data_IF_024934737725
#
_entry.id   IF_024934737725
#
_cell.length_a   1.000
_cell.length_b   1.000
_cell.length_c   1.000
_cell.angle_alpha   90.00
_cell.angle_beta   90.00
_cell.angle_gamma   90.00
#
_symmetry.space_group_name_H-M   'P 1'
#
loop_
_entity.id
_entity.type
_entity.pdbx_description
1 polymer ?
#
# COMPACT_ATOMS: atom_id res chain seq x y z
N UNK A 1 8.63 -5.89 18.39
CA UNK A 1 7.15 -5.51 17.62
C UNK A 1 6.46 -4.82 19.10
N UNK A 2 6.49 -5.51 20.47
CA UNK A 2 5.64 -5.22 21.29
C UNK A 2 6.20 -3.97 22.21
N UNK A 3 7.41 -3.66 21.75
CA UNK A 3 7.87 -2.04 22.68
C UNK A 3 7.81 -1.51 22.06
N UNK A 4 7.11 -0.99 20.85
CA UNK A 4 6.73 0.61 20.09
C UNK A 4 5.40 0.13 20.02
N UNK A 5 4.66 -0.46 19.53
CA UNK A 5 3.03 -0.72 19.91
C UNK A 5 2.47 -2.02 20.40
N UNK A 6 1.99 -2.02 21.66
CA UNK A 6 1.75 -3.14 22.46
C UNK A 6 0.68 -3.49 22.09
N UNK A 7 0.25 -4.79 21.29
CA UNK A 7 -0.75 -5.28 20.02
C UNK A 7 -1.05 -6.96 21.52
N UNK A 8 -1.99 -6.46 21.98
CA UNK A 8 -2.50 -7.59 22.96
C UNK A 8 -3.97 -8.78 21.57
N UNK A 9 -4.42 -7.96 21.24
CA UNK A 9 -5.54 -8.68 20.31
C UNK A 9 -5.40 -8.55 18.94
N UNK A 10 -5.68 -9.49 18.04
CA UNK A 10 -5.55 -9.62 16.50
C UNK A 10 -7.04 -10.02 16.22
N UNK A 11 -8.08 -9.28 15.63
CA UNK A 11 -9.52 -9.74 14.98
C UNK A 11 -9.33 -10.02 13.61
N UNK A 12 -9.87 -11.17 13.31
CA UNK A 12 -9.60 -11.61 12.19
C UNK A 12 -11.37 -12.04 11.85
N UNK A 13 -11.86 -11.43 10.50
CA UNK A 13 -13.14 -11.76 10.14
C UNK A 13 -12.65 -13.67 9.39
N UNK A 14 -13.07 -14.43 9.71
CA UNK A 14 -13.07 -15.85 9.71
C UNK A 14 -14.34 -16.02 8.36
N UNK A 15 -13.56 -15.82 7.26
CA UNK A 15 -14.23 -16.64 5.65
C UNK A 15 -14.47 -17.66 5.86
N UNK A 16 -15.48 -18.33 5.76
CA UNK A 16 -15.77 -19.76 4.90
C UNK A 16 -17.14 -19.44 3.64
N UNK A 17 -16.42 -20.14 2.42
CA UNK A 17 -16.58 -20.44 1.11
C UNK A 17 -17.85 -21.70 1.24
N UNK A 18 -19.05 -21.44 1.53
CA UNK A 18 -20.14 -22.10 0.94
C UNK A 18 -20.00 -23.00 -0.09
N UNK A 19 -20.49 -24.29 -0.21
CA UNK A 19 -20.29 -25.21 -1.87
C UNK A 19 -21.84 -25.10 -1.80
N UNK A 20 -21.90 -24.98 -3.87
CA UNK A 20 -22.74 -25.08 -3.86
C UNK A 20 -23.23 -26.24 -5.09
N UNK A 21 -24.94 -26.68 -5.23
CA UNK A 21 -24.58 -27.84 -5.60
C UNK A 21 -24.63 -27.32 -7.29
N UNK A 22 -24.09 -28.62 -7.85
CA UNK A 22 -23.67 -28.61 -9.42
C UNK A 22 -23.17 -27.59 -9.89
N UNK A 23 -22.24 -26.44 -8.81
CA UNK A 23 -21.38 -25.66 -9.53
C UNK A 23 -20.00 -25.92 -9.36
N UNK A 24 -19.10 -26.81 -10.55
CA UNK A 24 -17.73 -27.29 -9.87
C UNK A 24 -16.96 -26.16 -9.72
N UNK A 25 -16.98 -24.60 -10.80
CA UNK A 25 -16.18 -24.47 -10.74
C UNK A 25 -16.08 -23.04 -9.94
N UNK A 26 -17.30 -23.04 -8.90
CA UNK A 26 -17.37 -22.21 -7.55
C UNK A 26 -17.03 -23.11 -6.72
N UNK A 27 -17.22 -24.44 -6.38
CA UNK A 27 -16.35 -25.40 -5.47
C UNK A 27 -14.96 -25.85 -5.51
N UNK A 28 -14.18 -25.20 -6.64
CA UNK A 28 -12.97 -25.25 -6.78
C UNK A 28 -12.08 -23.72 -6.58
N UNK A 29 -12.64 -23.27 -6.50
CA UNK A 29 -12.20 -21.66 -6.36
C UNK A 29 -12.03 -21.06 -5.26
N UNK A 30 -11.36 -22.01 -4.31
CA UNK A 30 -11.13 -21.04 -2.69
C UNK A 30 -10.40 -19.57 -2.76
N UNK A 31 -10.62 -18.47 -1.84
CA UNK A 31 -9.64 -17.56 -1.80
C UNK A 31 -8.25 -18.05 -1.29
N UNK A 32 -7.27 -17.48 -1.06
CA UNK A 32 -5.92 -17.44 -0.81
C UNK A 32 -6.21 -17.48 0.97
N UNK A 33 -6.66 -16.37 1.42
CA UNK A 33 -7.78 -16.23 2.76
C UNK A 33 -8.39 -17.84 3.32
N UNK A 34 -9.09 -18.23 2.72
CA UNK A 34 -9.99 -19.65 2.77
C UNK A 34 -9.15 -20.58 3.33
N UNK A 35 -8.00 -20.62 1.84
CA UNK A 35 -7.18 -22.25 2.16
C UNK A 35 -5.91 -21.59 3.31
N UNK A 36 -5.38 -20.59 3.40
CA UNK A 36 -4.57 -20.00 4.57
C UNK A 36 -4.65 -20.01 5.88
N UNK A 37 -6.14 -19.78 5.96
CA UNK A 37 -6.47 -19.39 7.15
C UNK A 37 -5.91 -20.11 8.48
N UNK A 38 -6.21 -21.18 8.80
CA UNK A 38 -5.69 -22.27 9.85
C UNK A 38 -4.05 -21.85 9.80
N UNK A 39 -3.37 -21.84 8.82
CA UNK A 39 -1.82 -21.36 9.04
C UNK A 39 -1.46 -20.22 9.70
N UNK A 40 -2.34 -19.24 9.00
CA UNK A 40 -2.39 -17.79 9.56
C UNK A 40 -2.94 -17.31 11.11
N UNK A 41 -3.98 -18.34 11.62
CA UNK A 41 -4.68 -18.17 12.76
C UNK A 41 -3.66 -19.04 13.84
N UNK A 42 -2.80 -19.62 13.69
CA UNK A 42 -1.70 -20.71 14.16
C UNK A 42 -0.45 -19.37 14.44
N UNK A 43 0.04 -19.02 13.40
CA UNK A 43 0.95 -17.90 13.37
C UNK A 43 0.86 -17.03 14.46
N UNK A 44 -1.10 -16.43 14.22
CA UNK A 44 -0.83 -15.03 15.18
C UNK A 44 -1.02 -15.80 16.62
N UNK A 45 -1.58 -16.70 16.53
CA UNK A 45 -1.58 -17.65 18.39
C UNK A 45 -0.06 -17.59 18.99
N UNK A 46 0.96 -17.93 18.13
CA UNK A 46 2.97 -17.91 18.34
C UNK A 46 2.93 -16.39 18.87
N UNK A 47 2.69 -15.87 18.38
CA UNK A 47 2.50 -14.48 18.85
C UNK A 47 2.53 -13.38 20.05
N UNK A 48 1.75 -14.29 21.34
CA UNK A 48 1.41 -13.60 22.75
C UNK A 48 0.31 -12.80 22.46
N UNK A 49 -0.54 -12.86 21.32
CA UNK A 49 -1.60 -12.25 21.26
C UNK A 49 -2.85 -12.79 21.35
N UNK A 50 -3.85 -12.13 21.83
CA UNK A 50 -5.28 -12.75 21.66
C UNK A 50 -5.62 -12.96 20.04
N UNK A 51 -5.97 -14.34 20.08
CA UNK A 51 -6.93 -13.71 18.62
C UNK A 51 -8.54 -14.29 18.37
N UNK A 52 -9.17 -13.20 18.02
CA UNK A 52 -10.64 -13.14 18.23
C UNK A 52 -11.31 -13.04 16.66
N UNK A 53 -11.89 -14.41 16.55
CA UNK A 53 -12.38 -14.53 15.25
C UNK A 53 -13.94 -14.01 15.19
N UNK A 54 -14.43 -13.21 14.09
CA UNK A 54 -15.48 -12.79 13.31
C UNK A 54 -15.82 -13.26 12.36
N UNK A 55 -17.18 -13.56 12.28
CA UNK A 55 -18.41 -13.94 11.26
C UNK A 55 -18.26 -12.78 10.16
N UNK A 56 -18.95 -12.75 9.04
CA UNK A 56 -19.36 -11.62 8.24
C UNK A 56 -20.18 -11.33 8.60
N UNK A 57 -21.30 -12.01 9.39
CA UNK A 57 -23.17 -10.99 9.86
C UNK A 57 -22.31 -10.37 11.07
N UNK A 58 -21.78 -10.86 11.91
CA UNK A 58 -21.15 -10.15 12.94
C UNK A 58 -20.44 -8.94 12.50
N UNK A 59 -19.44 -8.95 11.73
CA UNK A 59 -19.25 -7.84 11.50
C UNK A 59 -20.00 -6.64 10.56
N UNK A 60 -21.66 -7.40 10.30
CA UNK A 60 -22.28 -6.09 9.77
C UNK A 60 -23.14 -5.48 10.98
N UNK A 61 -23.72 -6.17 11.89
CA UNK A 61 -24.06 -5.95 13.34
C UNK A 61 -23.32 -4.62 13.77
N UNK A 62 -21.67 -4.85 13.72
CA UNK A 62 -20.49 -4.38 14.24
C UNK A 62 -20.72 -2.84 13.55
N UNK A 63 -21.03 -2.62 11.87
CA UNK A 63 -21.20 -1.26 11.33
C UNK A 63 -22.49 -0.52 11.50
N UNK A 64 -23.50 -1.32 12.18
CA UNK A 64 -24.90 -0.67 12.20
C UNK A 64 -24.33 -0.31 13.84
N UNK A 65 -23.88 -1.19 14.43
CA UNK A 65 -23.89 -0.82 15.88
C UNK A 65 -22.86 1.21 16.32
N UNK A 66 -22.13 0.90 15.59
CA UNK A 66 -20.99 2.05 15.38
C UNK A 66 -21.41 3.29 14.30
N UNK A 67 -22.76 2.88 13.49
CA UNK A 67 -23.08 3.88 12.39
C UNK A 67 -22.43 4.08 11.53
N UNK A 68 -20.96 3.39 11.16
CA UNK A 68 -20.02 3.41 9.81
C UNK A 68 -20.90 2.77 8.58
N UNK A 69 -21.38 3.75 8.15
CA UNK A 69 -21.41 3.13 6.25
C UNK A 69 -20.36 2.89 5.47
N UNK A 70 -20.21 1.14 5.12
CA UNK A 70 -19.34 0.97 4.39
C UNK A 70 -20.13 0.94 3.18
N UNK A 71 -18.92 1.39 2.14
CA UNK A 71 -19.28 2.08 0.37
C UNK A 71 -18.22 0.79 -0.32
N UNK A 72 -18.71 0.59 -1.66
CA UNK A 72 -18.53 -0.88 -2.64
C UNK A 72 -17.17 0.20 -3.20
N UNK A 73 -16.94 1.19 -3.18
CA UNK A 73 -15.87 1.88 -4.48
C UNK A 73 -14.85 1.85 -3.61
N UNK A 74 -14.24 0.30 -4.38
CA UNK A 74 -12.80 0.27 -3.78
C UNK A 74 -11.31 1.04 -4.17
N UNK A 75 -11.93 2.14 -5.05
CA UNK A 75 -10.74 2.74 -6.23
C UNK A 75 -10.73 4.16 -5.28
N UNK A 76 -11.47 4.54 -4.67
CA UNK A 76 -11.47 5.51 -3.58
C UNK A 76 -10.63 5.52 -2.56
N UNK A 77 -9.58 5.99 -2.10
CA UNK A 77 -8.64 5.99 -0.60
C UNK A 77 -9.33 6.68 0.20
N UNK A 78 -10.35 6.24 0.74
CA UNK A 78 -11.38 6.97 1.92
C UNK A 78 -11.56 5.71 3.12
N UNK A 79 -11.69 6.19 4.44
CA UNK A 79 -12.14 5.18 5.55
C UNK A 79 -12.81 3.97 5.04
N UNK A 80 -14.45 5.06 4.65
CA UNK A 80 -16.02 4.01 4.41
C UNK A 80 -15.91 3.39 3.62
N UNK A 81 -14.53 2.93 2.59
CA UNK A 81 -14.17 2.07 1.34
C UNK A 81 -13.34 0.66 2.01
N UNK A 82 -12.33 1.17 3.00
CA UNK A 82 -11.35 0.40 2.98
C UNK A 82 -11.16 -0.24 4.71
N UNK A 83 -11.18 0.86 5.58
CA UNK A 83 -11.06 0.16 6.65
C UNK A 83 -12.45 0.09 8.05
N UNK A 84 -13.41 0.49 7.66
CA UNK A 84 -14.76 0.24 8.17
C UNK A 84 -14.59 -0.85 9.01
N UNK A 85 -14.12 -1.92 8.38
CA UNK A 85 -14.89 -3.46 8.25
C UNK A 85 -13.64 -3.70 9.80
N UNK A 86 -12.15 -3.01 9.20
CA UNK A 86 -11.19 -3.29 9.86
C UNK A 86 -11.10 -3.08 11.17
N UNK A 87 -12.31 -1.44 11.24
CA UNK A 87 -12.55 -0.57 12.29
C UNK A 87 -13.29 -0.94 13.61
N UNK A 88 -14.55 -1.23 13.43
CA UNK A 88 -15.44 -2.06 14.01
C UNK A 88 -15.28 -3.36 14.40
N UNK A 89 -14.31 -4.10 13.80
CA UNK A 89 -13.64 -5.17 14.31
C UNK A 89 -13.07 -4.91 15.77
N UNK A 90 -12.09 -4.10 15.04
CA UNK A 90 -10.98 -3.23 16.31
C UNK A 90 -11.62 -3.12 17.75
N UNK A 91 -12.62 -2.08 17.31
CA UNK A 91 -12.86 -1.10 18.45
C UNK A 91 -14.26 -2.08 19.13
N UNK A 92 -14.69 -3.12 19.09
CA UNK A 92 -15.64 -4.20 19.60
C UNK A 92 -14.85 -4.86 20.65
N UNK A 93 -13.42 -5.20 20.16
CA UNK A 93 -12.29 -5.64 21.25
C UNK A 93 -11.26 -4.59 22.41
N UNK A 94 -11.54 -2.85 21.49
CA UNK A 94 -10.65 -2.31 22.46
C UNK A 94 -11.71 -1.25 23.33
N UNK A 95 -12.59 -1.92 23.53
CA UNK A 95 -13.87 -0.63 23.67
C UNK A 95 -13.74 0.79 23.26
N UNK A 96 -13.17 1.17 21.82
CA UNK A 96 -13.27 2.38 21.32
C UNK A 96 -14.60 2.71 20.68
N UNK A 97 -14.80 4.39 21.38
CA UNK A 97 -16.17 4.43 21.03
C UNK A 97 -16.78 4.86 19.35
N UNK A 98 -15.83 5.80 19.18
CA UNK A 98 -15.57 6.35 17.15
C UNK A 98 -14.31 6.44 16.71
N UNK A 99 -13.85 6.53 15.68
CA UNK A 99 -13.02 6.58 15.03
C UNK A 99 -12.47 7.91 15.42
N UNK A 100 -11.08 8.28 15.53
CA UNK A 100 -10.63 9.66 15.76
C UNK A 100 -9.95 9.94 14.69
N UNK A 101 -9.56 9.29 13.72
CA UNK A 101 -9.22 9.44 12.62
C UNK A 101 -9.57 8.78 10.93
N UNK A 102 -9.80 9.74 10.13
CA UNK A 102 -10.21 8.84 9.11
C UNK A 102 -9.52 9.12 7.86
N UNK A 103 -8.52 9.83 7.97
CA UNK A 103 -7.24 9.92 6.96
C UNK A 103 -6.37 8.26 6.91
N UNK A 104 -6.19 8.28 4.95
CA UNK A 104 -5.53 6.64 5.48
C UNK A 104 -3.89 7.08 4.80
N UNK A 105 -3.23 6.26 5.46
CA UNK A 105 -1.73 6.50 4.83
C UNK A 105 -1.36 5.14 3.30
N UNK A 106 -1.25 5.59 2.78
CA UNK A 106 -0.79 4.80 1.58
C UNK A 106 0.72 4.50 1.28
N UNK A 107 1.17 3.26 1.27
CA UNK A 107 2.44 3.24 0.62
C UNK A 107 2.83 2.43 -0.27
N UNK A 108 2.94 2.99 -1.34
CA UNK A 108 2.99 2.50 -2.66
C UNK A 108 4.45 2.32 -3.39
N UNK A 109 4.65 0.85 -3.44
CA UNK A 109 6.34 0.46 -3.81
C UNK A 109 6.82 1.43 -4.95
N UNK A 110 7.73 1.74 -5.16
CA UNK A 110 8.04 2.20 -6.88
C UNK A 110 8.58 1.05 -7.75
N UNK A 111 7.72 1.39 -8.72
CA UNK A 111 7.43 -0.15 -9.87
C UNK A 111 9.34 0.56 -10.63
N UNK A 112 10.29 -0.17 -10.59
CA UNK A 112 11.10 -0.42 -11.41
C UNK A 112 10.90 -1.17 -12.66
N UNK A 113 10.92 -1.22 -13.86
CA UNK A 113 11.24 -1.48 -14.78
C UNK A 113 12.56 -2.68 -14.17
N UNK A 114 12.01 -3.62 -14.51
CA UNK A 114 13.11 -5.13 -14.42
C UNK A 114 13.36 -5.47 -15.78
N UNK A 115 15.02 -6.20 -15.65
CA UNK A 115 15.51 -6.74 -17.06
C UNK A 115 14.45 -7.56 -17.88
N UNK A 116 13.88 -7.99 -18.58
CA UNK A 116 13.06 -8.66 -19.45
C UNK A 116 14.22 -9.49 -20.16
N UNK A 117 13.39 -11.21 -20.51
CA UNK A 117 14.37 -12.43 -21.42
C UNK A 117 14.78 -11.60 -22.74
N UNK A 118 13.76 -11.14 -23.78
CA UNK A 118 13.93 -10.75 -24.83
C UNK A 118 14.92 -9.35 -25.04
N UNK A 119 15.21 -8.91 -23.87
CA UNK A 119 16.13 -7.43 -23.46
C UNK A 119 17.38 -7.89 -23.06
N UNK A 120 17.75 -9.08 -22.99
CA UNK A 120 19.20 -9.66 -22.63
C UNK A 120 19.83 -9.57 -23.89
N UNK A 121 19.74 -9.92 -24.90
CA UNK A 121 20.25 -9.90 -26.18
C UNK A 121 20.96 -8.28 -26.51
N UNK A 122 22.08 -8.57 -26.35
CA UNK A 122 23.02 -7.41 -27.18
C UNK A 122 22.48 -6.73 -28.57
N UNK A 123 22.90 -5.33 -28.39
CA UNK A 123 22.05 -5.23 -29.63
C UNK A 123 23.23 -5.20 -30.98
N UNK A 124 22.95 -4.60 -31.82
CA UNK A 124 23.91 -4.11 -33.24
C UNK A 124 25.75 -3.48 -32.36
N UNK A 125 26.65 -4.27 -32.30
CA UNK A 125 27.79 -3.48 -31.79
C UNK A 125 27.81 -4.32 -30.53
N UNK A 126 27.17 -5.69 -30.19
CA UNK A 126 27.29 -6.40 -29.28
C UNK A 126 26.81 -5.95 -27.18
N UNK A 127 27.39 -4.55 -27.32
CA UNK A 127 26.50 -3.62 -26.20
C UNK A 127 25.08 -4.19 -25.58
N UNK A 128 24.92 -4.15 -24.71
CA UNK A 128 23.39 -4.44 -23.94
C UNK A 128 23.02 -3.55 -23.21
N UNK A 129 21.97 -3.45 -23.96
CA UNK A 129 21.24 -2.13 -23.38
C UNK A 129 20.72 -2.23 -21.93
N UNK A 130 20.98 -0.69 -21.10
CA UNK A 130 21.06 -0.47 -19.80
C UNK A 130 19.47 -0.85 -19.14
N UNK A 131 18.36 -1.00 -20.15
CA UNK A 131 16.95 -0.97 -19.83
C UNK A 131 16.98 -2.48 -18.19
N UNK A 132 16.01 -1.50 -17.81
CA UNK A 132 16.06 -2.71 -16.32
C UNK A 132 16.47 -2.81 -15.37
N UNK A 133 17.79 -2.09 -15.34
CA UNK A 133 18.62 -1.60 -14.45
C UNK A 133 18.25 -1.09 -13.22
N UNK A 134 19.01 -1.00 -12.20
CA UNK A 134 19.09 -0.50 -11.08
C UNK A 134 19.85 1.09 -10.81
N UNK A 135 20.20 1.38 -11.87
CA UNK A 135 21.22 2.60 -11.70
C UNK A 135 20.85 3.18 -13.15
N UNK A 136 21.24 4.50 -13.02
CA UNK A 136 20.59 5.99 -14.11
C UNK A 136 21.75 6.35 -13.91
N UNK A 137 22.83 7.02 -14.57
CA UNK A 137 23.93 8.13 -14.62
C UNK A 137 24.73 7.93 -13.29
N UNK A 138 25.04 6.95 -13.10
CA UNK A 138 25.67 6.52 -11.49
C UNK A 138 25.00 6.49 -10.07
N UNK A 139 23.60 7.29 -10.19
CA UNK A 139 22.51 7.31 -9.31
C UNK A 139 21.94 5.55 -9.14
N UNK A 140 21.71 5.60 -8.13
CA UNK A 140 20.42 4.50 -7.84
C UNK A 140 18.91 4.74 -7.84
N UNK A 141 17.72 4.35 -8.85
CA UNK A 141 16.79 4.62 -9.17
C UNK A 141 16.39 4.41 -7.57
N UNK A 142 15.10 5.39 -7.28
CA UNK A 142 14.56 5.53 -6.09
C UNK A 142 14.96 6.27 -5.48
N UNK A 143 15.87 6.64 -5.74
CA UNK A 143 16.97 7.96 -5.17
C UNK A 143 16.28 9.21 -4.60
N UNK A 144 15.50 9.52 -3.93
CA UNK A 144 14.77 10.66 -3.48
C UNK A 144 15.87 12.03 -3.36
N UNK A 145 15.14 13.16 -4.17
CA UNK A 145 16.00 14.57 -4.40
C UNK A 145 15.04 15.48 -4.74
N UNK A 146 15.41 16.44 -3.89
CA UNK A 146 14.91 17.93 -3.93
C UNK A 146 15.92 18.68 -4.52
N UNK A 147 14.65 18.77 -6.38
CA UNK A 147 15.06 19.50 -7.58
C UNK A 147 14.49 21.04 -7.42
N UNK A 148 14.89 21.69 -7.97
CA UNK A 148 14.98 23.13 -7.45
C UNK A 148 13.87 23.79 -8.36
N UNK A 149 13.65 23.26 -9.48
CA UNK A 149 12.26 23.61 -10.00
C UNK A 149 10.84 22.37 -9.63
N UNK A 150 11.37 21.50 -9.10
CA UNK A 150 10.41 20.25 -9.20
C UNK A 150 10.08 20.40 -7.88
N UNK A 151 10.75 20.06 -6.79
CA UNK A 151 10.25 19.79 -5.26
C UNK A 151 10.81 18.39 -5.30
N UNK A 152 10.15 17.93 -4.40
CA UNK A 152 10.48 16.28 -4.18
C UNK A 152 10.32 15.44 -5.18
N UNK A 153 11.44 14.80 -5.91
CA UNK A 153 11.40 13.88 -6.68
C UNK A 153 11.92 12.71 -6.61
N UNK A 154 11.77 11.60 -7.26
CA UNK A 154 12.60 10.61 -7.23
C UNK A 154 13.46 10.40 -8.68
N UNK A 155 14.62 9.55 -8.42
CA UNK A 155 15.16 9.07 -9.49
C UNK A 155 14.35 7.80 -10.46
N UNK A 156 13.84 8.36 -11.83
CA UNK A 156 13.05 6.99 -12.03
C UNK A 156 13.56 6.34 -13.40
N UNK A 157 14.90 6.88 -13.82
CA UNK A 157 15.55 6.77 -14.76
C UNK A 157 16.31 7.48 -15.39
N UNK A 158 16.95 7.33 -17.13
CA UNK A 158 17.61 8.48 -17.70
C UNK A 158 17.33 8.41 -19.40
N UNK A 159 17.07 9.30 -19.64
CA UNK A 159 17.11 9.49 -21.57
C UNK A 159 17.90 10.22 -21.92
N UNK A 160 18.79 10.03 -22.69
CA UNK A 160 19.57 10.76 -23.33
C UNK A 160 20.90 11.82 -22.44
N UNK A 161 21.35 10.50 -21.90
CA UNK A 161 22.60 11.43 -20.93
C UNK A 161 21.44 11.99 -20.08
N UNK A 162 20.43 12.37 -19.57
CA UNK A 162 19.79 13.18 -18.94
C UNK A 162 18.81 12.30 -17.41
N UNK A 163 18.81 12.48 -16.41
CA UNK A 163 18.30 12.24 -15.45
C UNK A 163 16.71 12.29 -15.73
N UNK A 164 15.85 11.25 -15.82
CA UNK A 164 14.14 11.45 -15.39
C UNK A 164 13.73 11.20 -13.79
N UNK A 165 13.32 12.58 -13.60
CA UNK A 165 12.97 12.58 -12.21
C UNK A 165 11.25 12.00 -12.20
N UNK A 166 10.46 11.77 -11.36
CA UNK A 166 9.54 11.47 -11.06
C UNK A 166 8.99 12.02 -9.38
N UNK A 167 7.41 12.48 -9.59
CA UNK A 167 7.09 13.16 -8.21
C UNK A 167 6.96 11.89 -6.78
N UNK A 168 7.36 12.38 -6.18
CA UNK A 168 7.74 11.49 -4.90
C UNK A 168 6.46 10.99 -4.34
N UNK A 169 5.54 11.66 -4.25
CA UNK A 169 4.09 11.19 -3.86
C UNK A 169 3.16 10.55 -5.30
N UNK A 170 2.97 11.52 -5.97
CA UNK A 170 2.07 10.70 -7.00
C UNK A 170 2.80 9.50 -8.06
N UNK A 171 4.31 9.78 -8.32
CA UNK A 171 4.89 8.62 -9.32
C UNK A 171 4.81 9.22 -10.83
N UNK A 172 4.16 9.90 -11.10
CA UNK A 172 4.06 10.61 -12.82
C UNK A 172 5.27 11.14 -12.73
N UNK A 173 5.97 11.06 -14.04
CA UNK A 173 7.03 11.41 -14.60
C UNK A 173 7.00 13.21 -14.78
N UNK A 174 7.53 13.52 -14.14
CA UNK A 174 7.61 15.01 -13.70
C UNK A 174 8.87 15.68 -15.25
N UNK A 175 9.80 15.55 -15.62
CA UNK A 175 11.63 15.78 -15.84
C UNK A 175 11.94 14.76 -16.66
N UNK A 176 12.37 14.39 -17.74
CA UNK A 176 13.05 13.80 -18.56
C UNK A 176 14.78 14.13 -18.95
N UNK A 177 14.97 15.14 -18.47
CA UNK A 177 16.43 16.21 -19.14
C UNK A 177 16.59 17.01 -17.46
N UNK A 178 16.54 16.60 -16.53
CA UNK A 178 17.51 16.81 -15.21
C UNK A 178 18.61 16.55 -15.13
N UNK A 179 19.23 17.68 -15.11
CA UNK A 179 20.98 17.58 -14.26
C UNK A 179 20.91 17.28 -12.82
N UNK A 180 22.66 16.58 -12.96
CA UNK A 180 22.88 15.96 -11.52
C UNK A 180 22.98 17.85 -10.75
N UNK A 181 23.60 19.06 -11.21
CA UNK A 181 23.59 20.11 -10.99
C UNK A 181 22.25 20.46 -10.59
N UNK A 182 21.04 19.64 -11.21
CA UNK A 182 19.56 20.82 -10.70
C UNK A 182 19.00 19.96 -9.25
N UNK A 183 19.74 19.61 -8.14
CA UNK A 183 19.09 18.92 -7.27
C UNK A 183 19.68 18.32 -6.09
N UNK A 184 19.67 18.38 -5.11
CA UNK A 184 20.25 17.80 -3.66
C UNK A 184 19.91 16.19 -3.36
N UNK A 185 20.72 15.58 -3.17
CA UNK A 185 19.92 13.80 -2.71
C UNK A 185 19.79 14.01 -0.99
N UNK A 186 18.66 13.36 -1.07
CA UNK A 186 18.39 12.91 0.45
C UNK A 186 18.37 11.85 0.98
N UNK A 187 17.98 10.60 -0.16
CA UNK A 187 17.90 9.40 0.55
C UNK A 187 17.31 8.59 -0.17
N UNK A 188 17.65 7.04 -0.12
CA UNK A 188 17.13 6.37 -1.09
C UNK A 188 15.45 5.13 -0.43
N UNK A 189 14.84 5.70 -1.35
CA UNK A 189 12.87 5.14 -1.33
C UNK A 189 12.89 3.73 -1.94
N UNK A 190 12.62 2.96 -1.45
CA UNK A 190 11.87 2.09 -2.13
C UNK A 190 9.93 2.47 -2.21
N UNK A 191 9.89 3.21 -1.52
CA UNK A 191 8.13 3.10 -1.79
C UNK A 191 7.85 4.46 -0.95
N UNK A 192 6.61 4.99 -2.07
CA UNK A 192 6.17 6.39 -1.99
C UNK A 192 5.11 6.22 -0.79
N UNK A 193 4.94 7.39 -0.35
CA UNK A 193 3.99 7.89 0.97
C UNK A 193 2.76 9.13 0.40
N UNK A 194 1.63 8.47 0.37
CA UNK A 194 0.61 9.39 0.00
C UNK A 194 -0.17 9.47 1.53
N UNK A 195 -0.71 10.78 2.08
CA UNK A 195 -1.62 10.82 3.08
C UNK A 195 -2.87 10.99 2.35
N UNK A 196 -4.13 10.52 2.63
CA UNK A 196 -5.42 10.54 2.42
C UNK A 196 -5.78 11.34 3.03
N UNK A 197 -5.97 12.74 3.30
CA UNK A 197 -6.74 13.00 4.78
C UNK A 197 -8.21 12.53 4.66
N UNK A 198 -8.75 12.60 6.00
CA UNK A 198 -10.10 12.09 6.26
C UNK A 198 -10.94 13.13 5.60
N UNK A 199 -12.27 13.14 5.52
CA UNK A 199 -13.13 14.65 5.13
C UNK A 199 -13.55 14.60 6.48
N UNK A 200 -13.19 15.34 7.46
CA UNK A 200 -13.44 15.53 8.45
C UNK A 200 -12.75 16.38 9.65
N UNK A 201 -11.54 17.58 8.90
CA UNK A 201 -11.16 18.38 9.75
C UNK A 201 -11.48 19.40 9.38
N UNK A 202 -13.16 19.93 10.19
CA UNK A 202 -13.03 20.73 10.43
C UNK A 202 -11.89 21.80 11.35
N UNK A 203 -11.38 22.45 10.16
CA UNK A 203 -10.23 23.57 10.55
C UNK A 203 -11.14 24.27 11.06
N UNK A 204 -11.36 24.72 12.18
CA UNK A 204 -12.09 25.90 12.47
C UNK A 204 -10.79 27.32 12.52
N UNK A 205 -10.62 27.70 11.07
CA UNK A 205 -9.94 29.14 11.10
C UNK A 205 -10.17 29.87 12.21
N UNK A 206 -9.62 29.69 13.81
CA UNK A 206 -9.89 31.39 14.44
C UNK A 206 -9.49 32.16 13.57
N UNK A 207 -10.32 33.13 13.82
CA UNK A 207 -9.94 34.49 13.13
C UNK A 207 -9.27 35.70 14.41
#
# INVERSE_FOLDING_TARGET
>A
MQKILPITDVVVEDVAAATKKNCKRWNTNFSPLEVGKKWFYRTIRSLDVNLVLRTGYETAALRDRFRLTKIGQKDKPIFASHAVDAWVMAADVSGADHPTEFGLLYWTPIRLHRRQLHRLQPEKGGIRKPYGGTRSLGFTRGTLVRHIKHGLTYIGGTLKGKLSLHNAVTGVRVTKSAKCQDFTILTRIAWRTTWYAGVGRWHSSTG
#
